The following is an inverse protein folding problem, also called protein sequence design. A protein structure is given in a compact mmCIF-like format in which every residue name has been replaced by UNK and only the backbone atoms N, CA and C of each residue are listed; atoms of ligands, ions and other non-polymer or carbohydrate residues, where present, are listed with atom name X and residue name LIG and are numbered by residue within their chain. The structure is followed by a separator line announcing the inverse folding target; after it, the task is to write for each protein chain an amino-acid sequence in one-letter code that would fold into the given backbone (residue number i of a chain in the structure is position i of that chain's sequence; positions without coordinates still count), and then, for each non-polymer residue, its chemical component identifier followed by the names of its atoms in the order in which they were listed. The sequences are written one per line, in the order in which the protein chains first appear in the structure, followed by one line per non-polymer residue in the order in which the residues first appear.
data_IF_856089549710
#
_entry.id   IF_856089549710
#
_cell.length_a   1.000
_cell.length_b   1.000
_cell.length_c   1.000
_cell.angle_alpha   90.00
_cell.angle_beta   90.00
_cell.angle_gamma   90.00
#
_symmetry.space_group_name_H-M   'P 1'
#
loop_
_entity.id
_entity.type
_entity.pdbx_description
1 polymer ?
#
# COMPACT_ATOMS: atom_id res chain seq x y z
N UNK A 1 -6.27 -7.10 16.21
CA UNK A 1 -7.16 -7.66 15.56
C UNK A 1 -8.51 -6.97 14.60
N UNK A 2 -8.73 -6.44 13.99
CA UNK A 2 -9.81 -6.05 13.48
C UNK A 2 -10.71 -6.91 13.06
N UNK A 3 -12.04 -7.24 13.07
CA UNK A 3 -12.86 -8.32 13.35
C UNK A 3 -13.20 -8.48 12.01
N UNK A 4 -13.20 -7.49 10.92
CA UNK A 4 -13.55 -7.31 9.51
C UNK A 4 -12.68 -6.58 9.18
N UNK A 5 -12.20 -7.45 8.04
CA UNK A 5 -10.86 -6.28 6.90
C UNK A 5 -10.81 -7.29 5.75
N UNK A 6 -10.57 -6.79 4.78
CA UNK A 6 -9.97 -7.06 3.52
C UNK A 6 -8.41 -6.72 2.81
N UNK A 7 -8.35 -7.73 2.68
CA UNK A 7 -7.15 -7.56 1.89
C UNK A 7 -6.94 -7.28 0.32
N UNK A 8 -6.19 -5.97 -0.38
CA UNK A 8 -5.63 -5.74 -1.67
C UNK A 8 -4.59 -6.35 -1.99
N UNK A 9 -4.47 -6.78 -3.12
CA UNK A 9 -3.08 -7.35 -3.97
C UNK A 9 -2.79 -6.18 -5.18
N UNK A 10 -1.93 -5.25 -4.70
CA UNK A 10 -1.79 -4.40 -6.00
C UNK A 10 -0.53 -5.48 -6.75
N UNK A 11 0.06 -6.44 -6.54
CA UNK A 11 1.08 -6.53 -7.41
C UNK A 11 0.78 -7.06 -9.20
N UNK A 12 -0.99 -6.57 -9.52
CA UNK A 12 -0.96 -6.69 -10.93
C UNK A 12 -0.76 -5.57 -11.77
N UNK A 13 -1.21 -4.18 -10.39
CA UNK A 13 -1.06 -3.00 -11.21
C UNK A 13 -0.09 -1.79 -10.55
N UNK A 14 1.39 -2.53 -10.90
CA UNK A 14 2.45 -1.28 -10.68
C UNK A 14 2.51 -1.40 -12.55
N UNK A 15 2.89 -0.07 -12.75
CA UNK A 15 3.61 0.59 -14.06
C UNK A 15 4.86 -0.27 -14.07
N UNK A 16 5.55 -0.83 -13.25
CA UNK A 16 6.67 -1.41 -13.42
C UNK A 16 6.78 -2.93 -14.11
N UNK A 17 5.83 -3.09 -14.58
CA UNK A 17 5.01 -4.45 -15.37
C UNK A 17 6.52 -4.68 -16.38
N UNK A 18 6.96 -3.66 -17.11
CA UNK A 18 7.99 -4.14 -17.90
C UNK A 18 9.02 -4.51 -17.01
N UNK A 19 9.57 -4.01 -15.85
CA UNK A 19 11.07 -4.01 -15.46
C UNK A 19 11.19 -5.85 -14.43
N UNK A 20 10.00 -6.36 -13.76
CA UNK A 20 10.06 -7.53 -12.96
C UNK A 20 8.93 -8.83 -13.48
N UNK A 21 8.83 -9.02 -15.10
CA UNK A 21 8.39 -10.00 -15.70
C UNK A 21 7.44 -11.18 -14.87
N UNK A 22 8.35 -12.64 -14.98
CA UNK A 22 7.67 -14.11 -14.00
C UNK A 22 7.26 -13.53 -12.74
N UNK A 23 7.95 -12.97 -12.21
CA UNK A 23 7.63 -12.72 -10.45
C UNK A 23 6.18 -11.92 -10.36
N UNK A 24 5.75 -11.01 -10.83
CA UNK A 24 4.37 -10.75 -10.64
C UNK A 24 3.51 -11.52 -11.29
N UNK A 25 3.48 -12.72 -11.81
CA UNK A 25 2.74 -13.56 -12.11
C UNK A 25 2.09 -14.58 -10.98
N UNK A 26 3.64 -14.82 -10.41
CA UNK A 26 3.92 -15.61 -9.45
C UNK A 26 2.98 -14.78 -8.22
N UNK A 27 3.11 -13.74 -7.77
CA UNK A 27 2.78 -13.43 -6.80
C UNK A 27 1.38 -13.37 -6.19
N UNK A 28 0.63 -12.95 -7.95
CA UNK A 28 -0.46 -12.48 -8.40
C UNK A 28 -1.67 -13.84 -8.08
N UNK A 29 -1.06 -14.86 -8.34
CA UNK A 29 -1.25 -16.29 -8.12
C UNK A 29 -1.30 -16.58 -6.66
N UNK A 30 -0.47 -16.54 -5.73
CA UNK A 30 -0.42 -16.38 -4.33
C UNK A 30 -1.19 -16.10 -3.23
N UNK A 31 -1.54 -14.48 -3.43
CA UNK A 31 -2.40 -13.89 -2.13
C UNK A 31 -3.69 -12.84 -3.18
N UNK A 32 -4.75 -13.61 -3.69
CA UNK A 32 -5.88 -12.46 -4.48
C UNK A 32 -6.67 -11.62 -3.59
N UNK A 33 -6.75 -10.86 -4.22
CA UNK A 33 -7.79 -9.21 -3.28
C UNK A 33 -9.00 -10.10 -2.78
N UNK A 34 -8.83 -9.85 -1.50
CA UNK A 34 -10.30 -10.36 -0.69
C UNK A 34 -11.08 -9.58 0.17
N UNK A 35 -11.82 -9.13 -0.42
CA UNK A 35 -12.63 -7.96 0.46
C UNK A 35 -14.04 -8.99 0.98
N UNK A 36 -14.47 -9.30 2.03
CA UNK A 36 -15.30 -9.85 3.05
C UNK A 36 -16.38 -9.08 3.29
N UNK A 37 -16.47 -8.01 2.55
CA UNK A 37 -17.55 -7.18 2.61
C UNK A 37 -17.93 -6.64 1.52
N UNK A 38 -19.54 -5.57 1.42
CA UNK A 38 -20.22 -5.11 0.41
C UNK A 38 -18.93 -4.07 -0.22
N UNK A 39 -18.31 -3.55 -1.09
CA UNK A 39 -18.08 -2.51 -1.41
C UNK A 39 -18.83 -1.11 -2.07
N UNK A 40 -20.03 -1.50 -2.35
CA UNK A 40 -20.95 -0.61 -2.75
C UNK A 40 -21.20 0.64 -1.65
N UNK A 41 -21.50 1.78 -2.16
CA UNK A 41 -21.54 2.59 -1.23
C UNK A 41 -20.85 2.64 0.13
N UNK A 42 -20.10 1.90 0.52
CA UNK A 42 -19.07 1.58 1.32
C UNK A 42 -18.07 2.93 1.87
N UNK A 43 -17.80 3.02 3.12
CA UNK A 43 -16.79 4.16 3.19
C UNK A 43 -15.64 3.37 3.74
N UNK A 44 -14.74 3.11 2.98
CA UNK A 44 -13.66 2.79 3.14
C UNK A 44 -12.10 3.27 3.30
N UNK A 45 -11.44 2.76 4.40
CA UNK A 45 -10.11 3.57 4.68
C UNK A 45 -8.99 2.46 4.15
N UNK A 46 -8.17 2.45 3.18
CA UNK A 46 -6.68 1.84 2.66
C UNK A 46 -6.22 2.34 4.01
N UNK A 47 -5.36 1.51 4.44
CA UNK A 47 -4.41 1.21 4.98
C UNK A 47 -2.60 0.74 4.54
N UNK A 48 -1.83 1.49 4.68
CA UNK A 48 0.03 0.89 3.65
C UNK A 48 0.54 1.74 5.50
N UNK A 49 1.87 0.90 5.00
CA UNK A 49 2.79 1.21 5.88
C UNK A 49 3.59 2.73 5.79
N UNK A 50 3.82 2.85 4.10
CA UNK A 50 4.53 4.29 3.71
C UNK A 50 4.17 4.92 2.41
N UNK A 51 3.49 5.69 2.86
CA UNK A 51 3.73 6.98 1.28
C UNK A 51 4.76 7.36 0.96
N UNK A 52 4.69 7.34 -0.42
CA UNK A 52 5.80 7.55 -0.84
C UNK A 52 5.46 8.18 -2.34
N UNK A 53 5.45 7.68 -3.54
CA UNK A 53 5.45 7.87 -4.99
C UNK A 53 4.16 8.08 -5.26
N UNK A 54 2.60 7.48 -4.45
CA UNK A 54 1.88 7.18 -4.61
C UNK A 54 1.21 6.05 -5.79
N UNK A 55 2.18 5.38 -6.30
CA UNK A 55 1.88 4.38 -7.23
C UNK A 55 1.28 3.40 -6.50
N UNK A 56 1.63 2.93 -5.46
CA UNK A 56 1.10 1.63 -4.43
C UNK A 56 -0.50 2.04 -4.39
N UNK A 57 -0.80 3.19 -3.74
CA UNK A 57 -2.09 3.71 -3.42
C UNK A 57 -3.26 3.47 -4.90
N UNK A 58 -2.31 4.12 -5.80
CA UNK A 58 -3.34 4.10 -6.89
C UNK A 58 -3.48 3.12 -7.85
N UNK A 59 -2.63 1.84 -7.41
CA UNK A 59 -2.80 0.35 -7.34
C UNK A 59 -3.89 -0.32 -6.67
N UNK A 60 -3.71 0.37 -5.77
CA UNK A 60 -4.93 -0.21 -4.62
C UNK A 60 -6.62 0.35 -5.04
N UNK A 61 -6.37 1.37 -5.38
CA UNK A 61 -7.57 1.91 -5.83
C UNK A 61 -8.25 1.41 -6.86
N UNK A 62 -7.40 1.19 -8.04
CA UNK A 62 -8.10 0.30 -9.14
C UNK A 62 -8.83 -0.84 -8.97
N UNK A 63 -7.68 -1.35 -8.40
CA UNK A 63 -8.09 -2.85 -7.80
C UNK A 63 -9.46 -2.71 -7.07
N UNK A 64 -9.85 -2.00 -6.29
CA UNK A 64 -10.55 -1.94 -5.15
C UNK A 64 -11.99 -1.49 -5.92
N UNK A 65 -11.71 -0.67 -7.08
CA UNK A 65 -13.03 -0.42 -8.49
C UNK A 65 -13.48 -1.35 -8.93
N UNK A 66 -12.58 -2.85 -8.86
CA UNK A 66 -13.16 -3.64 -10.10
C UNK A 66 -13.79 -4.45 -9.09
N UNK A 67 -14.23 -4.01 -7.76
CA UNK A 67 -14.61 -5.37 -7.04
C UNK A 67 -16.27 -4.20 -6.67
N UNK A 68 -16.21 -2.65 -6.91
CA UNK A 68 -17.52 -1.94 -6.37
C UNK A 68 -17.10 -0.21 -6.52
N UNK A 69 -18.04 0.43 -6.09
CA UNK A 69 -18.24 1.93 -6.07
C UNK A 69 -18.12 2.34 -4.46
N UNK A 70 -17.58 2.58 -4.05
CA UNK A 70 -17.55 3.09 -2.83
C UNK A 70 -17.73 4.62 -2.43
N UNK A 71 -18.90 4.69 -1.25
CA UNK A 71 -19.19 6.22 -1.22
C UNK A 71 -18.13 6.90 -0.99
N UNK A 72 -16.85 6.50 -0.02
CA UNK A 72 -15.82 7.05 0.00
C UNK A 72 -14.80 6.34 0.06
N UNK A 73 -13.33 7.04 -0.36
CA UNK A 73 -12.26 6.14 -0.22
C UNK A 73 -11.32 7.16 0.79
N UNK A 74 -10.64 6.85 2.02
CA UNK A 74 -9.82 7.89 2.79
C UNK A 74 -8.66 6.87 2.80
N UNK A 75 -7.38 7.01 3.08
CA UNK A 75 -5.87 6.83 3.18
C UNK A 75 -5.67 7.28 4.42
N UNK A 76 -4.87 6.14 5.19
CA UNK A 76 -3.98 5.95 6.12
C UNK A 76 -2.78 5.32 5.83
N UNK A 77 -2.06 6.26 6.27
CA UNK A 77 -0.07 5.98 6.60
C UNK A 77 -0.07 5.52 7.38
N UNK A 78 0.96 5.00 8.19
CA UNK A 78 1.88 4.72 9.60
C UNK A 78 3.06 6.15 9.53
N UNK A 79 3.85 5.81 7.87
CA UNK A 79 4.54 6.96 7.43
C UNK A 79 4.38 7.77 6.30
N UNK A 80 4.70 9.13 5.98
CA UNK A 80 4.66 9.52 4.83
C UNK A 80 5.88 10.71 4.46
N UNK A 81 6.84 10.19 3.60
CA UNK A 81 7.60 10.56 2.88
C UNK A 81 8.06 11.53 1.84
N UNK A 82 6.73 12.21 2.31
CA UNK A 82 6.86 13.49 0.80
C UNK A 82 7.00 12.49 -0.63
N UNK A 83 7.53 12.67 -1.98
CA UNK A 83 7.92 12.76 -3.02
C UNK A 83 7.04 12.07 -3.67
N UNK A 84 5.92 12.94 -3.79
CA UNK A 84 4.74 12.41 -4.70
C UNK A 84 4.82 12.47 -6.51
N UNK A 85 4.82 11.16 -7.07
CA UNK A 85 4.77 11.29 -8.08
C UNK A 85 3.20 11.38 -9.14
N UNK A 86 1.93 10.92 -8.52
CA UNK A 86 1.03 11.17 -8.10
C UNK A 86 0.55 12.16 -7.38
N UNK A 87 -0.73 12.79 -7.36
CA UNK A 87 -1.78 13.70 -6.54
C UNK A 87 -2.08 13.00 -5.40
N UNK A 88 -1.67 12.17 -4.63
CA UNK A 88 -2.36 11.38 -3.83
C UNK A 88 -1.50 11.59 -2.56
N UNK A 89 -2.35 12.04 -1.38
CA UNK A 89 -2.43 12.32 -0.13
C UNK A 89 -3.03 11.56 1.03
N UNK A 90 -2.27 11.42 1.54
CA UNK A 90 -3.19 10.56 3.15
C UNK A 90 -4.44 11.13 3.81
N UNK A 91 -5.19 11.05 4.87
CA UNK A 91 -6.35 11.92 5.36
C UNK A 91 -5.40 11.85 6.71
N UNK A 92 -4.76 10.70 7.30
CA UNK A 92 -4.19 9.99 8.00
C UNK A 92 -3.07 9.55 7.81
N UNK A 93 -2.39 10.21 8.85
CA UNK A 93 -0.41 10.30 9.01
C UNK A 93 -0.14 10.15 10.24
N UNK A 94 0.45 9.14 10.37
CA UNK A 94 1.15 8.35 11.81
C UNK A 94 2.20 9.39 12.16
N UNK A 95 3.48 9.19 11.09
CA UNK A 95 4.38 10.16 11.02
C UNK A 95 4.72 10.79 9.63
N UNK A 96 5.30 11.98 9.97
CA UNK A 96 5.90 12.67 8.34
C UNK A 96 7.39 12.66 8.44
N UNK A 97 8.18 11.59 7.60
CA UNK A 97 9.69 11.39 7.97
C UNK A 97 10.18 11.74 6.28
N UNK A 98 11.38 12.44 6.76
CA UNK A 98 12.51 12.77 6.18
C UNK A 98 13.61 12.05 5.80
N UNK A 99 13.64 11.27 4.71
CA UNK A 99 15.39 10.22 4.77
C UNK A 99 15.85 10.59 3.36
N UNK A 100 17.23 10.31 3.14
CA UNK A 100 18.07 10.37 1.89
C UNK A 100 17.56 9.29 0.69
N UNK A 101 17.20 10.36 -0.59
CA UNK A 101 16.87 9.05 -1.61
C UNK A 101 17.21 8.21 -2.06
N UNK A 102 18.83 8.07 -1.42
CA UNK A 102 19.40 6.81 -1.71
C UNK A 102 19.02 5.85 -0.47
N UNK A 103 18.07 5.78 0.49
CA UNK A 103 17.82 5.16 1.37
C UNK A 103 16.30 4.10 1.41
N UNK A 104 15.59 3.58 1.73
CA UNK A 104 14.21 3.24 2.17
C UNK A 104 13.63 3.00 3.64
N UNK A 105 13.11 3.15 3.76
CA UNK A 105 11.98 2.67 4.78
C UNK A 105 11.22 1.75 5.11
N UNK A 106 11.67 0.64 5.78
CA UNK A 106 11.53 -0.52 6.09
C UNK A 106 10.77 -0.95 7.30
N UNK A 107 9.06 -1.44 7.48
CA UNK A 107 8.77 -1.89 8.45
C UNK A 107 8.86 -3.32 8.82
N UNK A 108 9.36 -3.62 9.50
CA UNK A 108 9.98 -4.84 9.88
C UNK A 108 9.18 -5.03 11.71
N UNK A 109 9.04 -6.62 12.21
CA UNK A 109 8.51 -7.30 12.64
C UNK A 109 9.78 -7.92 13.92
N UNK A 110 10.02 -7.57 14.89
CA UNK A 110 10.51 -8.65 15.88
C UNK A 110 10.14 -9.81 16.58
N UNK A 111 11.08 -10.54 16.78
CA UNK A 111 10.56 -11.63 17.27
C UNK A 111 9.89 -11.92 18.56
N UNK A 112 9.43 -10.13 19.35
CA UNK A 112 8.60 -10.18 20.33
C UNK A 112 7.20 -10.01 20.00
N UNK A 113 7.43 -9.86 18.36
CA UNK A 113 5.96 -9.30 17.68
C UNK A 113 5.98 -7.46 17.62
N UNK A 114 6.96 -6.95 17.85
CA UNK A 114 6.69 -5.41 17.97
C UNK A 114 7.24 -5.04 16.86
N UNK A 115 6.61 -3.87 15.91
CA UNK A 115 6.81 -3.32 14.59
C UNK A 115 7.45 -2.17 15.15
N UNK A 116 8.77 -2.43 14.35
CA UNK A 116 9.84 -1.05 14.06
C UNK A 116 9.56 -0.69 12.27
N UNK A 117 10.33 0.95 11.98
CA UNK A 117 10.94 1.60 11.19
C UNK A 117 12.07 1.36 11.06
N UNK A 118 12.70 0.55 10.02
CA UNK A 118 14.47 0.41 10.06
C UNK A 118 14.92 1.26 8.47
N UNK A 119 15.94 1.81 8.60
CA UNK A 119 16.30 2.43 7.42
C UNK A 119 17.17 1.43 6.55
N UNK A 120 17.46 0.99 5.47
CA UNK A 120 18.29 0.55 4.34
C UNK A 120 18.58 1.12 3.26
N UNK A 121 19.80 0.70 2.65
CA UNK A 121 20.09 1.97 1.29
C UNK A 121 19.19 0.81 0.11
N UNK A 122 18.78 1.91 -0.57
CA UNK A 122 18.30 1.27 -1.69
C UNK A 122 19.12 0.71 -2.62
N UNK A 123 19.02 -0.68 -3.10
CA UNK A 123 19.62 -1.44 -4.15
C UNK A 123 19.64 -0.73 -5.10
N UNK A 124 20.84 -0.62 -6.03
CA UNK A 124 20.54 -0.15 -7.26
C UNK A 124 19.89 -0.96 -8.39
#
# INVERSE_FOLDING_TARGET
NLPHYGAINVAFHRDDYAEKGMTALRTASTMPTNLPFEVNSANIILIDDVLLTGRTVRAALNELFDFGRPAKVELMVLADRDNRELPITADFVGERVNIPDNQILVLEKDGAGKFSFQLEERAE
#
